data_IF_654651813838
#
_entry.id   IF_654651813838
#
_cell.length_a   1.000
_cell.length_b   1.000
_cell.length_c   1.000
_cell.angle_alpha   90.00
_cell.angle_beta   90.00
_cell.angle_gamma   90.00
#
_symmetry.space_group_name_H-M   'P 1'
#
loop_
_entity.id
_entity.type
_entity.pdbx_description
1 polymer ?
#
# COMPACT_ATOMS: atom_id res chain seq x y z
N UNK A 1 18.38 3.45 16.26
CA UNK A 1 18.11 2.25 15.09
C UNK A 1 18.84 0.94 15.72
N UNK A 2 18.77 0.04 15.60
CA UNK A 2 19.36 -1.06 16.37
C UNK A 2 19.73 -2.28 14.78
N UNK A 3 20.41 -2.89 14.82
CA UNK A 3 20.73 -3.63 13.68
C UNK A 3 19.79 -4.60 13.06
N UNK A 4 19.07 -5.20 14.84
CA UNK A 4 17.53 -6.21 14.33
C UNK A 4 16.58 -5.19 13.26
N UNK A 5 16.35 -4.12 13.84
CA UNK A 5 15.06 -3.15 13.71
C UNK A 5 15.28 -2.85 11.95
N UNK A 6 17.09 -3.08 11.45
CA UNK A 6 16.88 -2.72 9.98
C UNK A 6 16.68 -3.72 9.22
N UNK A 7 17.22 -4.88 9.89
CA UNK A 7 17.25 -6.35 9.85
C UNK A 7 14.95 -6.59 9.56
N UNK A 8 14.50 -6.46 10.24
CA UNK A 8 13.17 -6.63 10.24
C UNK A 8 12.89 -5.39 8.74
N UNK A 9 13.26 -4.16 9.15
CA UNK A 9 12.96 -3.14 8.18
C UNK A 9 12.90 -4.17 6.78
N UNK A 10 13.74 -4.35 6.34
CA UNK A 10 14.54 -5.22 5.22
C UNK A 10 13.66 -6.15 4.81
N UNK A 11 13.34 -7.18 5.61
CA UNK A 11 12.96 -7.86 5.44
C UNK A 11 11.48 -8.06 5.25
N UNK A 12 10.45 -6.71 5.73
CA UNK A 12 9.22 -6.80 5.64
C UNK A 12 8.94 -5.69 4.44
N UNK A 13 9.63 -4.59 3.74
CA UNK A 13 9.45 -3.74 3.19
C UNK A 13 10.56 -4.02 1.43
N UNK A 14 11.11 -5.06 1.39
CA UNK A 14 11.93 -5.85 0.22
C UNK A 14 10.72 -6.07 -0.56
N UNK A 15 10.21 -7.73 -0.36
CA UNK A 15 9.23 -8.36 -0.66
C UNK A 15 7.97 -7.40 -0.59
N UNK A 16 7.14 -6.94 0.04
CA UNK A 16 6.37 -5.63 -0.31
C UNK A 16 6.32 -4.84 -1.50
N UNK A 17 7.28 -4.34 -1.58
CA UNK A 17 7.75 -3.14 -2.75
C UNK A 17 7.72 -4.18 -4.15
N UNK A 18 8.36 -5.82 -3.86
CA UNK A 18 8.60 -6.30 -4.94
C UNK A 18 6.40 -6.67 -5.06
N UNK A 19 6.31 -6.75 -4.44
CA UNK A 19 4.80 -7.44 -4.55
C UNK A 19 3.97 -6.42 -5.11
N UNK A 20 4.14 -4.94 -4.93
CA UNK A 20 3.08 -3.79 -5.35
C UNK A 20 3.74 -3.48 -6.25
N UNK A 21 5.04 -3.79 -7.07
CA UNK A 21 5.50 -3.46 -8.55
C UNK A 21 4.90 -4.47 -9.12
N UNK A 22 4.89 -6.15 -8.54
CA UNK A 22 4.31 -7.06 -9.44
C UNK A 22 2.78 -6.43 -9.99
N UNK A 23 2.19 -6.08 -8.68
CA UNK A 23 0.51 -6.14 -8.65
C UNK A 23 0.47 -4.99 -9.85
N UNK A 24 0.70 -4.26 -9.21
CA UNK A 24 0.87 -2.47 -10.07
C UNK A 24 1.59 -2.96 -11.98
N UNK A 25 2.08 -3.99 -12.25
CA UNK A 25 2.19 -4.39 -13.53
C UNK A 25 1.31 -5.16 -13.95
N UNK A 26 0.37 -6.44 -13.18
CA UNK A 26 -0.45 -7.12 -13.52
C UNK A 26 -1.33 -6.30 -13.57
N UNK A 27 -1.46 -5.26 -13.02
CA UNK A 27 -2.88 -4.54 -13.72
C UNK A 27 -2.62 -3.34 -14.65
N UNK A 28 -1.83 -3.21 -14.72
CA UNK A 28 -1.27 -2.31 -15.95
C UNK A 28 -2.24 -2.45 -17.43
N UNK A 29 -2.72 -4.37 -17.16
CA UNK A 29 -3.85 -4.31 -18.25
C UNK A 29 -4.67 -4.28 -18.35
N UNK A 30 -5.18 -4.01 -16.90
CA UNK A 30 -6.68 -4.61 -16.30
C UNK A 30 -7.82 -3.01 -16.68
N UNK A 31 -9.18 -3.06 -16.82
CA UNK A 31 -9.84 -1.43 -17.02
C UNK A 31 -9.10 -0.42 -16.31
N UNK A 32 -9.41 0.97 -16.08
CA UNK A 32 -9.18 2.14 -15.59
C UNK A 32 -10.42 2.05 -14.18
N UNK A 33 -11.72 1.36 -14.35
CA UNK A 33 -12.39 1.43 -13.58
C UNK A 33 -12.25 0.84 -12.41
N UNK A 34 -11.77 -0.75 -12.88
CA UNK A 34 -11.60 -2.01 -11.59
C UNK A 34 -10.19 -1.59 -11.55
N UNK A 35 -9.07 -0.59 -11.80
CA UNK A 35 -8.24 -0.37 -11.19
C UNK A 35 -8.58 0.76 -10.19
N UNK A 36 -9.12 1.77 -10.54
CA UNK A 36 -10.02 2.75 -9.15
C UNK A 36 -10.40 1.79 -8.11
N UNK A 37 -11.52 1.17 -8.32
CA UNK A 37 -12.25 -0.18 -7.18
C UNK A 37 -11.08 -0.85 -6.34
N UNK A 38 -9.98 -1.41 -6.94
CA UNK A 38 -8.84 -2.27 -6.37
C UNK A 38 -8.28 -0.85 -5.34
N UNK A 39 -7.49 0.27 -6.27
CA UNK A 39 -7.16 1.27 -5.36
C UNK A 39 -8.19 1.87 -4.01
N UNK A 40 -9.48 1.38 -4.35
CA UNK A 40 -10.14 2.23 -3.02
C UNK A 40 -10.57 1.20 -1.73
N UNK A 41 -10.29 -0.70 -2.47
CA UNK A 41 -10.43 -1.60 -1.56
C UNK A 41 -9.12 -2.10 -1.42
N UNK A 42 -7.61 -1.68 -1.45
CA UNK A 42 -6.61 -1.44 -0.83
C UNK A 42 -6.35 -0.32 0.16
N UNK A 43 -6.78 0.44 -0.06
CA UNK A 43 -7.09 1.94 0.61
C UNK A 43 -7.71 1.41 2.28
N UNK A 44 -9.10 0.98 2.35
CA UNK A 44 -10.16 0.30 3.17
C UNK A 44 -9.50 -0.67 3.90
N UNK A 45 -8.85 -1.84 3.01
CA UNK A 45 -7.94 -2.77 3.93
C UNK A 45 -6.81 -1.93 4.81
N UNK A 46 -6.02 -1.04 3.97
CA UNK A 46 -4.76 -0.41 5.05
C UNK A 46 -5.46 0.04 6.02
N UNK A 47 -6.28 1.17 5.77
CA UNK A 47 -7.38 1.60 7.24
C UNK A 47 -7.75 0.32 7.84
N UNK A 48 -8.15 -0.30 7.53
CA UNK A 48 -8.45 -1.48 9.02
C UNK A 48 -7.37 -2.19 9.80
N UNK A 49 -6.07 -2.31 8.32
CA UNK A 49 -4.99 -2.77 8.94
C UNK A 49 -4.65 -1.93 10.35
N UNK A 50 -3.96 -0.74 9.98
CA UNK A 50 -4.02 0.45 11.13
C UNK A 50 -4.46 0.27 12.31
N UNK A 51 -6.16 -0.07 12.36
CA UNK A 51 -7.06 -0.05 13.25
C UNK A 51 -6.97 -1.26 14.47
N UNK A 52 -6.50 -2.63 13.47
CA UNK A 52 -6.39 -3.79 14.14
C UNK A 52 -5.36 -3.46 14.58
N UNK A 53 -3.87 -3.07 14.01
CA UNK A 53 -2.65 -3.15 14.70
C UNK A 53 -2.93 -2.11 16.44
N UNK A 54 -3.59 -1.25 16.12
CA UNK A 54 -3.99 -0.34 17.28
C UNK A 54 -4.91 -0.85 18.24
N UNK A 55 -5.39 -2.10 18.08
CA UNK A 55 -6.70 -2.73 18.96
C UNK A 55 -5.77 -3.70 19.63
N UNK A 56 -5.31 -4.59 18.49
CA UNK A 56 -4.39 -5.69 19.52
C UNK A 56 -2.57 -5.28 19.98
N UNK A 57 -2.17 -4.59 19.62
CA UNK A 57 -0.86 -4.15 19.68
C UNK A 57 -0.58 -3.66 21.64
N UNK A 58 -0.13 -4.18 22.21
CA UNK A 58 0.22 -3.45 23.61
C UNK A 58 0.83 -1.76 23.46
N UNK A 59 0.55 -1.58 25.15
CA UNK A 59 1.45 -0.23 24.87
C UNK A 59 2.99 -0.03 24.40
N UNK A 60 2.95 1.57 23.79
CA UNK A 60 4.69 1.31 23.02
C UNK A 60 5.53 0.71 23.67
N UNK A 61 5.53 0.79 24.96
CA UNK A 61 6.80 0.83 26.06
C UNK A 61 7.21 -1.02 26.20
N UNK A 62 6.06 -1.73 25.83
CA UNK A 62 6.24 -3.11 26.44
C UNK A 62 6.49 -4.01 24.76
N UNK A 63 6.36 -2.93 23.95
CA UNK A 63 6.48 -3.79 22.07
C UNK A 63 8.26 -3.74 22.42
N UNK A 64 8.79 -2.93 22.72
CA UNK A 64 10.69 -2.47 22.63
C UNK A 64 11.30 -3.53 23.03
N UNK A 65 10.91 -4.26 24.58
CA UNK A 65 11.38 -5.30 24.78
C UNK A 65 11.24 -6.64 24.59
N UNK A 66 9.72 -6.91 23.70
CA UNK A 66 9.44 -8.08 22.92
C UNK A 66 9.86 -8.02 21.57
N UNK A 67 10.82 -8.71 20.93
CA UNK A 67 10.83 -9.25 19.66
C UNK A 67 9.73 -9.88 18.93
N UNK A 68 8.95 -10.48 19.04
CA UNK A 68 7.67 -10.59 18.81
C UNK A 68 6.81 -9.84 18.56
N UNK A 69 6.60 -9.25 18.95
CA UNK A 69 5.86 -7.84 19.49
C UNK A 69 6.29 -6.54 18.20
N UNK A 70 7.53 -6.94 18.10
CA UNK A 70 8.49 -5.46 17.30
C UNK A 70 8.12 -6.15 15.69
N UNK A 71 8.34 -7.60 15.91
CA UNK A 71 7.79 -8.19 14.26
C UNK A 71 6.75 -8.17 13.61
N UNK A 72 5.49 -7.87 14.55
CA UNK A 72 4.15 -7.97 14.27
C UNK A 72 3.81 -6.62 14.36
N UNK A 73 4.22 -5.31 14.82
CA UNK A 73 4.07 -4.29 14.75
C UNK A 73 5.17 -3.78 13.43
N UNK A 74 6.43 -3.99 12.73
CA UNK A 74 6.52 -3.96 11.71
C UNK A 74 5.91 -5.10 10.82
N UNK A 75 5.78 -5.59 10.61
CA UNK A 75 4.90 -6.10 9.62
C UNK A 75 3.21 -5.91 9.41
N UNK A 76 2.66 -5.14 10.64
CA UNK A 76 1.57 -4.28 10.05
C UNK A 76 1.56 -2.97 9.65
N UNK A 77 2.85 -2.26 10.16
CA UNK A 77 3.11 -0.86 9.52
C UNK A 77 3.59 -0.98 8.18
N UNK A 78 4.26 -2.35 7.76
CA UNK A 78 4.61 -2.70 6.21
C UNK A 78 3.54 -3.06 5.29
N UNK A 79 2.42 -3.99 5.94
CA UNK A 79 1.03 -3.62 5.12
C UNK A 79 0.28 -2.58 5.07
N UNK A 80 0.36 -1.66 5.60
CA UNK A 80 -0.27 -0.54 6.06
C UNK A 80 0.30 0.50 5.22
N UNK A 81 1.79 0.80 5.03
CA UNK A 81 2.59 1.58 3.67
C UNK A 81 2.22 0.90 3.00
N UNK A 82 1.93 -0.44 2.28
CA UNK A 82 2.18 -0.95 1.18
C UNK A 82 1.05 -0.59 0.76
N UNK A 83 -0.55 -0.71 1.56
CA UNK A 83 -1.89 -0.67 1.31
C UNK A 83 -2.15 0.91 0.49
N UNK A 84 -1.72 1.78 1.08
CA UNK A 84 -1.77 3.61 0.84
C UNK A 84 -0.87 3.38 -0.25
N UNK A 85 0.64 2.61 -0.77
CA UNK A 85 1.34 3.10 -1.41
C UNK A 85 0.23 2.57 -3.04
N UNK A 86 -0.24 0.79 -3.27
CA UNK A 86 -0.95 0.34 -3.97
C UNK A 86 -1.93 1.27 -4.25
N UNK A 87 -2.78 1.87 -3.15
CA UNK A 87 -3.77 2.47 -3.39
C UNK A 87 -3.73 3.77 -4.14
N UNK A 88 -2.74 4.31 -3.87
CA UNK A 88 -2.48 5.73 -4.29
C UNK A 88 -1.69 5.60 -6.03
N UNK A 89 -1.02 4.41 -6.13
CA UNK A 89 -0.73 4.42 -7.52
C UNK A 89 -1.53 3.79 -8.60
N UNK A 90 -2.35 3.25 -7.99
CA UNK A 90 -3.68 2.75 -8.78
C UNK A 90 -4.93 3.94 -8.87
N UNK A 91 -5.14 4.47 -8.04
CA UNK A 91 -6.05 5.79 -8.63
C UNK A 91 -5.82 7.11 -9.34
N UNK A 92 -4.59 7.32 -8.72
CA UNK A 92 -3.64 8.27 -9.60
C UNK A 92 -3.47 7.82 -11.23
N UNK A 93 -3.01 6.32 -11.42
CA UNK A 93 -2.95 5.69 -12.70
C UNK A 93 -4.47 5.95 -13.64
N UNK A 94 -5.94 5.86 -12.80
CA UNK A 94 -6.38 5.59 -13.17
C UNK A 94 -7.17 7.31 -13.48
N UNK A 95 -6.85 8.39 -12.55
CA UNK A 95 -7.00 9.43 -12.86
C UNK A 95 -6.78 9.88 -14.20
N UNK A 96 -5.08 9.97 -13.91
CA UNK A 96 -4.44 10.33 -15.35
C UNK A 96 -4.98 9.87 -16.61
N UNK A 97 -5.54 8.46 -17.17
CA UNK A 97 -5.58 7.92 -17.65
C UNK A 97 -7.09 8.45 -18.29
N UNK A 98 -7.95 8.88 -17.54
CA UNK A 98 -9.15 9.41 -17.21
C UNK A 98 -9.54 10.67 -17.75
N UNK A 99 -8.29 11.79 -17.25
CA UNK A 99 -7.69 12.64 -17.58
C UNK A 99 -6.99 12.73 -19.43
N UNK A 100 -6.39 11.40 -19.98
CA UNK A 100 -6.13 11.52 -20.92
C UNK A 100 -7.17 11.63 -21.81
N UNK A 101 -8.27 10.41 -21.79
CA UNK A 101 -9.11 10.67 -22.79
C UNK A 101 -9.61 11.32 -22.83
N UNK A 102 -10.27 12.44 -21.52
CA UNK A 102 -11.14 13.88 -21.69
C UNK A 102 -10.39 14.46 -22.55
N UNK A 103 -9.22 14.84 -22.40
CA UNK A 103 -8.23 15.51 -23.13
C UNK A 103 -7.89 15.83 -24.52
N UNK A 104 -7.99 13.80 -25.18
CA UNK A 104 -8.16 13.73 -26.36
C UNK A 104 -9.37 14.15 -26.85
N UNK A 105 -10.19 13.66 -26.12
CA UNK A 105 -11.74 14.01 -26.87
C UNK A 105 -11.95 15.63 -27.29
N UNK A 106 -11.62 16.51 -26.17
CA UNK A 106 -11.35 17.74 -26.70
C UNK A 106 -10.68 18.23 -27.15
N UNK A 107 -9.71 17.65 -27.97
CA UNK A 107 -8.52 17.76 -28.85
C UNK A 107 -8.96 17.64 -30.64
N UNK A 108 -10.00 15.83 -30.40
CA UNK A 108 -10.25 16.16 -31.82
C UNK A 108 -11.41 16.78 -32.06
N UNK A 109 -12.05 17.06 -31.34
CA UNK A 109 -13.51 17.70 -31.38
C UNK A 109 -13.48 19.40 -31.74
N UNK A 110 -12.46 19.27 -32.44
CA UNK A 110 -12.16 20.59 -33.09
C UNK A 110 -11.87 20.71 -34.27
#
# INVERSE_FOLDING_TARGET
>A
MNAVEIILMLAFLGPLLFAISWVREALRQVEPNIRLAIGIAALIAAVVTFFAMMKILPEPAAIQSDLFLLTVLMGGMSAFAGGIVLSGALIGSAVWQSYKRWKFHRSNGS
#
